data_IF_020210580967
#
_entry.id   IF_020210580967
#
_cell.length_a   1.000
_cell.length_b   1.000
_cell.length_c   1.000
_cell.angle_alpha   90.00
_cell.angle_beta   90.00
_cell.angle_gamma   90.00
#
_symmetry.space_group_name_H-M   'P 1'
#
loop_
_entity.id
_entity.type
_entity.pdbx_description
1 polymer ?
#
# COMPACT_ATOMS: atom_id res chain seq x y z
N UNK A 1 25.76 -30.18 50.72
CA UNK A 1 26.28 -30.34 49.27
C UNK A 1 26.30 -31.90 48.93
N UNK A 2 25.06 -32.54 49.29
CA UNK A 2 24.81 -34.10 48.99
C UNK A 2 23.33 -34.60 48.55
N UNK A 3 23.29 -33.04 47.04
CA UNK A 3 22.24 -34.03 46.14
C UNK A 3 22.64 -34.13 44.91
N UNK A 4 24.03 -34.10 44.69
CA UNK A 4 24.13 -34.46 43.19
C UNK A 4 24.88 -35.77 42.92
N UNK A 5 24.05 -36.96 42.91
CA UNK A 5 24.31 -38.25 42.95
C UNK A 5 24.28 -38.53 40.99
N UNK A 6 25.26 -38.42 40.31
CA UNK A 6 25.53 -38.58 38.70
C UNK A 6 24.65 -39.64 39.20
N UNK A 7 24.07 -40.33 38.66
CA UNK A 7 23.36 -41.30 38.26
C UNK A 7 23.47 -41.46 36.83
N UNK A 8 25.00 -42.12 36.35
CA UNK A 8 25.25 -42.59 35.57
C UNK A 8 24.49 -43.36 34.61
N UNK A 9 23.45 -43.76 34.32
CA UNK A 9 22.83 -44.19 33.18
C UNK A 9 21.70 -43.47 32.53
N UNK A 10 22.63 -43.20 31.35
CA UNK A 10 21.78 -42.19 30.31
C UNK A 10 20.95 -43.13 29.25
N UNK A 11 19.66 -42.34 29.23
CA UNK A 11 18.73 -43.32 28.73
C UNK A 11 19.15 -43.45 27.24
N UNK A 12 18.22 -44.76 26.87
CA UNK A 12 18.91 -45.10 25.45
C UNK A 12 18.33 -43.88 24.30
N UNK A 13 17.31 -43.17 24.74
CA UNK A 13 16.89 -41.63 24.60
C UNK A 13 18.20 -40.57 24.24
N UNK A 14 18.54 -40.25 24.76
CA UNK A 14 19.82 -39.63 25.42
C UNK A 14 21.01 -40.21 24.76
N UNK A 15 21.50 -41.17 24.80
CA UNK A 15 22.37 -41.79 23.86
C UNK A 15 22.24 -41.64 22.39
N UNK A 16 20.94 -41.89 21.77
CA UNK A 16 20.75 -41.77 20.25
C UNK A 16 20.30 -39.88 19.98
N UNK A 17 20.09 -39.49 20.81
CA UNK A 17 20.33 -37.98 20.51
C UNK A 17 21.47 -36.88 20.36
N UNK A 18 22.56 -37.62 21.54
CA UNK A 18 24.06 -37.40 21.57
C UNK A 18 24.76 -38.07 20.43
N UNK A 19 24.69 -39.13 19.76
CA UNK A 19 25.18 -39.73 18.49
C UNK A 19 24.55 -38.54 17.39
N UNK A 20 23.14 -38.45 17.24
CA UNK A 20 22.61 -37.19 16.34
C UNK A 20 23.41 -35.87 16.11
N UNK A 21 23.75 -35.18 17.35
CA UNK A 21 24.29 -33.93 17.75
C UNK A 21 25.75 -34.19 17.38
N UNK A 22 26.43 -35.38 17.92
CA UNK A 22 27.90 -35.13 17.42
C UNK A 22 28.03 -35.73 16.05
N UNK A 23 27.41 -36.27 15.03
CA UNK A 23 27.25 -36.61 13.70
C UNK A 23 27.07 -35.12 13.50
N UNK A 24 26.02 -34.39 13.52
CA UNK A 24 25.74 -32.56 12.92
C UNK A 24 27.19 -31.92 13.37
N UNK A 25 28.00 -32.30 14.69
CA UNK A 25 28.93 -31.38 15.13
C UNK A 25 29.91 -31.53 13.84
N UNK A 26 30.29 -33.29 13.92
CA UNK A 26 31.22 -33.18 12.87
C UNK A 26 31.43 -32.90 11.94
N UNK A 27 29.73 -33.10 11.10
CA UNK A 27 29.91 -32.54 9.57
C UNK A 27 29.78 -31.05 9.34
N UNK A 28 29.10 -30.10 10.34
CA UNK A 28 29.56 -28.60 10.67
C UNK A 28 31.09 -28.91 10.50
N UNK A 29 31.58 -28.96 11.39
CA UNK A 29 33.09 -28.95 11.40
C UNK A 29 34.12 -29.27 10.64
N UNK A 30 33.82 -30.58 9.93
CA UNK A 30 34.67 -30.68 8.46
C UNK A 30 34.40 -29.52 7.45
N UNK A 31 32.67 -29.23 7.56
CA UNK A 31 32.30 -28.56 5.83
C UNK A 31 33.09 -26.95 6.51
N UNK A 32 33.01 -27.03 7.58
CA UNK A 32 33.33 -25.50 8.27
C UNK A 32 34.82 -25.36 8.14
N UNK A 33 35.88 -26.45 8.11
CA UNK A 33 37.26 -26.21 7.94
C UNK A 33 37.51 -26.29 6.29
N UNK A 34 37.13 -27.29 5.39
CA UNK A 34 36.65 -27.06 3.77
C UNK A 34 36.43 -25.78 3.36
N UNK A 35 35.53 -24.58 3.82
CA UNK A 35 34.86 -23.93 4.04
C UNK A 35 36.31 -22.62 3.95
N UNK A 36 36.33 -22.59 5.43
CA UNK A 36 37.77 -21.28 5.60
C UNK A 36 39.03 -21.40 4.93
N UNK A 37 39.61 -23.18 4.24
CA UNK A 37 40.58 -23.26 3.68
C UNK A 37 40.29 -22.51 2.17
N UNK A 38 38.88 -22.72 1.62
CA UNK A 38 38.85 -22.19 0.31
C UNK A 38 38.34 -20.35 0.26
N UNK A 39 39.90 -19.66 0.65
CA UNK A 39 39.49 -18.31 0.75
C UNK A 39 38.94 -18.04 -0.74
N UNK A 40 39.17 -17.84 -1.64
CA UNK A 40 39.02 -17.17 -2.91
C UNK A 40 37.35 -17.49 -3.17
N UNK A 41 36.40 -18.60 -2.83
CA UNK A 41 35.40 -19.05 -3.46
C UNK A 41 34.39 -17.98 -1.92
N UNK A 42 35.12 -17.79 -1.01
CA UNK A 42 34.42 -16.69 0.12
C UNK A 42 34.58 -15.25 -0.36
N UNK A 43 35.51 -15.18 -0.60
CA UNK A 43 35.57 -14.04 -1.54
C UNK A 43 34.71 -13.79 -2.72
N UNK A 44 34.78 -14.23 -3.28
CA UNK A 44 34.21 -14.63 -4.58
C UNK A 44 32.33 -14.88 -4.17
N UNK A 45 32.12 -15.14 -3.50
CA UNK A 45 30.82 -15.79 -2.63
C UNK A 45 30.08 -13.76 -2.19
N UNK A 46 30.88 -12.96 -1.84
CA UNK A 46 30.95 -11.85 -0.55
C UNK A 46 30.89 -11.13 -1.52
N UNK A 47 31.26 -10.89 -2.59
CA UNK A 47 31.53 -9.79 -3.98
C UNK A 47 29.85 -10.09 -5.01
N UNK A 48 29.70 -11.48 -4.90
CA UNK A 48 28.59 -11.66 -5.77
C UNK A 48 27.49 -10.90 -4.76
N UNK A 49 27.53 -11.34 -3.71
CA UNK A 49 26.17 -11.43 -2.78
C UNK A 49 26.38 -9.73 -2.48
N UNK A 50 27.32 -8.73 -2.33
CA UNK A 50 27.40 -7.44 -2.22
C UNK A 50 26.93 -6.72 -4.04
N UNK A 51 26.86 -6.90 -4.89
CA UNK A 51 26.56 -6.84 -6.63
C UNK A 51 24.85 -7.36 -6.13
N UNK A 52 24.88 -7.96 -5.91
CA UNK A 52 23.17 -8.54 -5.99
C UNK A 52 22.43 -7.52 -5.08
N UNK A 53 23.05 -7.24 -3.95
CA UNK A 53 22.72 -6.50 -2.66
C UNK A 53 22.43 -4.82 -3.44
N UNK A 54 23.83 -4.46 -4.17
CA UNK A 54 23.49 -3.19 -5.16
C UNK A 54 21.94 -3.27 -5.92
N UNK A 55 22.27 -4.64 -6.84
CA UNK A 55 21.33 -4.81 -8.24
C UNK A 55 19.72 -4.50 -7.44
N UNK A 56 19.44 -5.28 -6.32
CA UNK A 56 17.99 -5.47 -5.79
C UNK A 56 17.91 -4.10 -4.98
N UNK A 57 18.63 -3.27 -4.21
CA UNK A 57 18.43 -2.53 -3.70
C UNK A 57 17.53 -1.24 -4.67
N UNK A 58 18.56 -1.15 -5.93
CA UNK A 58 18.41 0.13 -7.22
C UNK A 58 16.82 -0.58 -7.69
N UNK A 59 16.91 -1.85 -8.03
CA UNK A 59 15.48 -1.99 -8.43
C UNK A 59 14.64 -2.66 -7.60
N UNK A 60 14.19 -2.62 -6.07
CA UNK A 60 13.06 -2.47 -5.63
C UNK A 60 12.43 -1.49 -5.38
N UNK A 61 11.11 -1.89 -5.66
CA UNK A 61 10.26 -0.80 -5.70
C UNK A 61 10.17 -0.11 -3.96
N UNK A 62 10.74 1.59 -3.98
CA UNK A 62 10.61 2.33 -3.24
C UNK A 62 9.34 2.83 -2.61
N UNK A 63 8.66 1.55 -2.12
CA UNK A 63 6.97 2.02 -1.83
C UNK A 63 7.15 2.15 -0.34
N UNK A 64 6.87 3.10 0.45
CA UNK A 64 6.42 2.90 1.96
C UNK A 64 5.39 1.61 2.45
N UNK A 65 4.44 1.73 1.36
CA UNK A 65 3.14 0.52 1.34
C UNK A 65 2.20 0.25 0.42
N UNK A 66 2.48 -0.61 -0.02
CA UNK A 66 2.20 -1.26 -1.36
C UNK A 66 0.39 -1.06 -1.14
N UNK A 67 -0.14 -0.92 -2.20
CA UNK A 67 -1.94 -0.61 -2.43
C UNK A 67 -2.15 -2.29 -1.98
N UNK A 68 -3.03 -2.32 -0.69
CA UNK A 68 -3.75 -3.28 -0.68
C UNK A 68 -5.39 -3.59 -0.87
N UNK A 69 -5.56 -5.05 -1.76
CA UNK A 69 -6.83 -4.84 -2.29
C UNK A 69 -7.63 -5.44 -1.13
N UNK A 70 -8.89 -4.12 -0.48
CA UNK A 70 -9.30 -4.61 0.46
C UNK A 70 -11.02 -4.77 0.43
N UNK A 71 -11.19 -5.09 -0.81
CA UNK A 71 -12.43 -5.24 -1.43
C UNK A 71 -13.32 -3.79 -1.32
N UNK A 72 -12.46 -2.74 -1.36
CA UNK A 72 -13.55 -1.53 -1.35
C UNK A 72 -12.38 -0.38 -1.86
N UNK A 73 -12.84 0.28 -2.54
CA UNK A 73 -12.06 2.04 -2.88
C UNK A 73 -13.32 3.05 -2.84
N UNK A 74 -12.36 4.08 -2.55
CA UNK A 74 -13.45 5.43 -2.39
C UNK A 74 -13.23 6.57 -2.93
N UNK A 75 -14.36 6.89 -4.05
CA UNK A 75 -14.72 7.63 -4.96
C UNK A 75 -14.67 8.93 -4.04
N UNK A 76 -13.61 10.04 -4.12
CA UNK A 76 -13.74 11.06 -3.62
C UNK A 76 -14.11 12.49 -3.95
N UNK A 77 -15.30 13.36 -3.73
CA UNK A 77 -15.89 13.87 -4.76
C UNK A 77 -15.45 15.15 -4.45
N UNK A 78 -14.89 16.35 -5.06
CA UNK A 78 -14.64 17.63 -4.57
C UNK A 78 -15.13 18.83 -5.38
N UNK A 79 -16.89 19.73 -5.50
CA UNK A 79 -17.16 20.77 -5.76
C UNK A 79 -16.29 22.17 -6.18
N UNK A 80 -16.14 22.95 -6.95
CA UNK A 80 -15.95 23.73 -6.91
C UNK A 80 -16.23 24.55 -5.24
N UNK A 81 -15.23 25.39 -4.69
CA UNK A 81 -15.57 26.54 -3.66
C UNK A 81 -16.88 27.26 -3.69
N UNK A 82 -17.81 27.47 -2.88
CA UNK A 82 -18.99 27.76 -2.78
C UNK A 82 -20.08 27.13 -3.65
N UNK A 83 -19.49 25.75 -3.99
CA UNK A 83 -20.89 25.28 -4.26
C UNK A 83 -22.04 24.34 -3.18
N UNK A 84 -23.00 24.82 -3.44
CA UNK A 84 -23.93 24.17 -2.51
C UNK A 84 -24.18 22.77 -2.38
N UNK A 85 -24.98 22.62 -1.78
CA UNK A 85 -25.37 21.12 -1.34
C UNK A 85 -25.65 20.14 -2.16
N UNK A 86 -27.14 20.59 -3.10
CA UNK A 86 -27.62 20.39 -4.09
C UNK A 86 -26.63 20.11 -5.25
N UNK A 87 -25.99 20.86 -5.56
CA UNK A 87 -24.94 21.27 -6.48
C UNK A 87 -24.34 20.01 -6.47
N UNK A 88 -23.67 19.51 -5.19
CA UNK A 88 -22.74 18.32 -5.16
C UNK A 88 -23.60 17.07 -4.91
N UNK A 89 -24.78 17.20 -4.53
CA UNK A 89 -25.43 15.68 -4.08
C UNK A 89 -25.70 15.64 -5.96
N UNK A 90 -26.14 16.53 -6.88
CA UNK A 90 -26.69 15.83 -8.09
C UNK A 90 -25.40 15.47 -9.12
N UNK A 91 -24.01 15.93 -8.55
CA UNK A 91 -22.92 15.75 -9.00
C UNK A 91 -22.52 14.22 -8.41
N UNK A 92 -22.73 14.05 -7.38
CA UNK A 92 -22.28 12.46 -6.68
C UNK A 92 -23.15 11.86 -7.76
N UNK A 93 -25.12 12.18 -7.25
CA UNK A 93 -25.66 10.94 -7.75
C UNK A 93 -25.76 10.81 -9.39
N UNK A 94 -24.37 11.88 -10.13
CA UNK A 94 -24.39 11.50 -11.34
C UNK A 94 -23.15 10.32 -11.98
N UNK A 95 -22.15 10.26 -10.66
CA UNK A 95 -21.59 9.60 -10.77
C UNK A 95 -22.03 8.23 -10.19
N UNK A 96 -22.45 8.49 -9.46
CA UNK A 96 -23.38 7.14 -9.33
C UNK A 96 -24.31 6.44 -9.43
N UNK A 97 -24.50 6.84 -10.69
CA UNK A 97 -25.31 6.39 -12.18
C UNK A 97 -24.61 6.01 -13.24
N UNK A 98 -23.40 6.19 -12.76
CA UNK A 98 -22.25 5.60 -14.09
C UNK A 98 -21.37 4.58 -13.59
N UNK A 99 -22.00 4.85 -11.78
CA UNK A 99 -20.97 3.12 -11.53
C UNK A 99 -22.12 2.37 -11.36
N UNK A 100 -23.44 2.34 -11.20
CA UNK A 100 -24.65 1.13 -10.43
C UNK A 100 -24.63 0.15 -11.78
N UNK A 101 -24.64 0.48 -13.06
CA UNK A 101 -24.92 -0.66 -13.84
C UNK A 101 -23.46 -1.70 -13.45
N UNK A 102 -22.18 -2.09 -13.01
CA UNK A 102 -21.83 -2.52 -12.85
C UNK A 102 -21.93 -3.07 -11.58
N UNK A 103 -22.59 -2.76 -10.74
CA UNK A 103 -23.26 -3.64 -9.44
C UNK A 103 -24.47 -5.00 -9.99
N UNK A 104 -23.35 -6.13 -9.35
CA UNK A 104 -24.26 -7.45 -9.83
C UNK A 104 -23.64 -7.87 -10.89
N UNK A 105 -22.41 -7.31 -11.04
CA UNK A 105 -22.19 -8.35 -12.96
C UNK A 105 -20.69 -8.74 -12.52
N UNK A 106 -20.77 -9.17 -10.99
CA UNK A 106 -19.17 -9.90 -10.57
C UNK A 106 -18.18 -9.54 -9.95
N UNK A 107 -18.27 -7.92 -10.08
CA UNK A 107 -16.96 -7.37 -9.49
C UNK A 107 -17.62 -6.12 -8.41
N UNK A 108 -18.94 -5.71 -8.77
CA UNK A 108 -19.44 -4.42 -7.71
C UNK A 108 -20.66 -5.02 -6.91
N UNK A 109 -20.45 -5.01 -5.80
CA UNK A 109 -21.29 -5.78 -4.66
C UNK A 109 -22.44 -4.47 -4.47
N UNK A 110 -22.09 -3.40 -4.03
CA UNK A 110 -22.81 -1.95 -2.90
C UNK A 110 -22.15 -0.76 -3.60
N UNK A 111 -22.58 0.24 -3.76
CA UNK A 111 -22.54 1.68 -3.75
C UNK A 111 -22.84 1.81 -2.36
N UNK A 112 -22.12 2.89 -1.46
CA UNK A 112 -22.83 3.66 -0.51
C UNK A 112 -22.48 5.38 -1.07
N UNK A 113 -23.00 6.36 -1.46
CA UNK A 113 -23.07 7.26 -1.61
C UNK A 113 -23.31 8.19 -0.34
N UNK A 114 -22.54 9.76 0.09
CA UNK A 114 -22.74 10.35 1.16
C UNK A 114 -21.83 11.48 0.75
N UNK A 115 -23.20 12.65 0.94
CA UNK A 115 -22.79 13.88 0.99
C UNK A 115 -23.77 14.78 1.93
N UNK A 116 -22.27 15.17 3.04
CA UNK A 116 -21.11 15.95 2.69
C UNK A 116 -20.60 14.97 3.03
N UNK A 117 -19.03 14.95 2.93
CA UNK A 117 -18.13 14.01 3.33
C UNK A 117 -17.68 13.38 4.86
N UNK A 118 -17.05 12.83 5.10
CA UNK A 118 -16.69 12.26 6.27
C UNK A 118 -15.39 13.05 6.97
N UNK A 119 -16.01 13.55 8.34
CA UNK A 119 -14.62 13.90 9.11
C UNK A 119 -14.76 15.79 8.90
N UNK A 120 -13.54 15.96 8.55
CA UNK A 120 -13.19 17.51 8.10
C UNK A 120 -13.89 18.01 7.48
N UNK A 121 -14.30 17.21 6.18
CA UNK A 121 -14.80 17.12 5.09
C UNK A 121 -16.83 17.15 5.28
N UNK A 122 -16.97 16.76 6.64
CA UNK A 122 -18.55 16.54 6.88
C UNK A 122 -19.21 17.94 6.98
N UNK A 123 -18.12 19.25 7.43
CA UNK A 123 -18.84 20.40 7.63
C UNK A 123 -18.85 21.27 6.41
N UNK A 124 -17.78 20.65 5.10
CA UNK A 124 -18.06 20.88 3.80
C UNK A 124 -19.17 21.07 2.52
N UNK A 125 -19.80 20.98 2.30
CA UNK A 125 -21.21 20.68 1.79
C UNK A 125 -20.57 20.68 -0.01
N UNK A 126 -19.86 21.14 -0.46
CA UNK A 126 -18.98 21.23 -1.97
C UNK A 126 -18.26 19.79 -1.68
N UNK A 127 -18.12 18.80 -0.57
CA UNK A 127 -17.36 17.11 -0.80
C UNK A 127 -18.27 16.26 -0.58
N UNK A 128 -17.84 14.93 -0.84
CA UNK A 128 -18.84 13.88 -0.66
C UNK A 128 -18.16 12.56 -1.42
N UNK A 129 -18.67 11.56 -1.11
CA UNK A 129 -17.76 10.57 -1.44
C UNK A 129 -18.32 9.09 -1.61
N UNK A 130 -18.37 8.55 -2.71
CA UNK A 130 -18.89 6.89 -2.80
C UNK A 130 -18.06 5.88 -2.12
N UNK A 131 -18.55 4.90 -1.63
CA UNK A 131 -18.18 3.76 -1.16
C UNK A 131 -18.19 2.31 -2.22
N UNK A 132 -17.06 2.31 -3.14
CA UNK A 132 -17.29 0.90 -3.57
C UNK A 132 -17.01 -0.15 -2.84
N UNK A 133 -17.92 -0.94 -2.37
CA UNK A 133 -17.39 -2.52 -1.98
C UNK A 133 -17.88 -3.40 -3.33
N UNK A 134 -16.65 -4.01 -3.52
CA UNK A 134 -16.19 -5.16 -4.20
C UNK A 134 -16.86 -6.86 -3.71
N UNK A 135 -17.39 -7.50 -4.90
CA UNK A 135 -17.17 -8.84 -4.19
C UNK A 135 -16.11 -9.42 -3.86
N UNK A 136 -16.04 -10.39 -3.00
CA UNK A 136 -14.69 -11.22 -2.36
C UNK A 136 -14.03 -11.39 -3.27
N UNK A 137 -12.57 -11.97 -2.69
CA UNK A 137 -11.57 -11.96 -3.91
C UNK A 137 -11.96 -13.87 -4.70
N UNK A 138 -12.41 -14.80 -3.83
CA UNK A 138 -12.95 -15.98 -4.24
C UNK A 138 -14.35 -15.86 -5.53
N UNK A 139 -14.71 -14.43 -5.96
CA UNK A 139 -15.67 -14.61 -6.65
C UNK A 139 -15.94 -13.28 -7.89
N UNK A 140 -14.32 -12.56 -7.78
CA UNK A 140 -13.45 -11.65 -8.60
C UNK A 140 -12.75 -12.08 -9.21
N UNK A 141 -12.62 -12.16 -10.69
CA UNK A 141 -11.12 -12.14 -10.91
C UNK A 141 -10.23 -11.13 -11.51
N UNK A 142 -10.51 -10.16 -10.79
CA UNK A 142 -9.55 -9.19 -11.02
C UNK A 142 -9.38 -8.21 -10.04
N UNK A 143 -8.30 -7.86 -9.62
CA UNK A 143 -7.64 -7.32 -8.71
C UNK A 143 -8.09 -5.71 -8.42
N UNK A 144 -8.58 -5.54 -7.26
CA UNK A 144 -9.48 -4.19 -6.68
C UNK A 144 -8.78 -2.95 -7.28
N UNK A 145 -7.00 -3.00 -7.45
CA UNK A 145 -6.48 -1.54 -7.83
C UNK A 145 -6.82 -1.47 -9.40
N UNK A 146 -7.02 -2.40 -10.06
CA UNK A 146 -7.29 -2.53 -11.90
C UNK A 146 -8.80 -1.63 -12.25
N UNK A 147 -9.89 -2.57 -11.11
CA UNK A 147 -10.86 -2.02 -11.06
C UNK A 147 -11.08 -0.52 -10.75
N UNK A 148 -10.60 0.03 -9.43
CA UNK A 148 -10.32 1.20 -9.36
C UNK A 148 -10.08 2.19 -10.39
N UNK A 149 -8.99 1.60 -11.23
CA UNK A 149 -8.42 2.94 -12.41
C UNK A 149 -9.28 2.42 -13.47
N UNK A 150 -9.95 1.84 -13.84
CA UNK A 150 -10.73 1.85 -15.08
C UNK A 150 -11.92 2.32 -14.55
N UNK A 151 -12.31 2.65 -13.38
CA UNK A 151 -13.56 3.47 -12.53
C UNK A 151 -12.41 4.30 -12.85
N UNK A 152 -11.83 5.28 -12.91
CA UNK A 152 -11.30 6.69 -12.33
C UNK A 152 -11.42 6.85 -14.62
N UNK A 153 -11.59 6.49 -15.26
CA UNK A 153 -11.81 6.66 -16.67
C UNK A 153 -13.39 7.11 -17.21
N UNK A 154 -14.30 6.45 -16.30
CA UNK A 154 -15.57 6.58 -16.17
C UNK A 154 -16.02 8.00 -15.19
N UNK A 155 -15.33 7.77 -14.07
CA UNK A 155 -15.70 8.94 -13.43
C UNK A 155 -15.05 10.52 -13.34
N UNK A 156 -13.96 10.39 -14.56
CA UNK A 156 -13.24 11.50 -14.64
C UNK A 156 -14.20 12.15 -16.02
N UNK A 157 -14.90 12.12 -16.15
CA UNK A 157 -15.96 12.13 -17.13
C UNK A 157 -17.32 13.31 -16.83
N UNK A 158 -17.61 13.10 -15.88
CA UNK A 158 -18.39 14.38 -15.15
C UNK A 158 -17.60 15.61 -15.06
N UNK A 159 -18.30 16.68 -15.82
CA UNK A 159 -18.01 17.75 -15.33
C UNK A 159 -18.19 18.46 -14.31
N UNK A 160 -17.46 20.12 -13.83
CA UNK A 160 -17.99 20.45 -13.11
C UNK A 160 -17.62 20.02 -11.82
N UNK A 161 -17.08 18.76 -11.19
CA UNK A 161 -16.38 18.36 -10.10
C UNK A 161 -15.20 17.53 -10.29
N UNK A 162 -14.18 17.38 -9.74
CA UNK A 162 -13.28 17.35 -9.23
C UNK A 162 -13.65 15.75 -8.25
N UNK A 163 -13.18 14.27 -9.37
CA UNK A 163 -13.74 12.81 -8.82
C UNK A 163 -13.03 12.25 -8.70
N UNK A 164 -12.11 11.35 -8.23
CA UNK A 164 -10.70 10.22 -8.30
C UNK A 164 -10.96 9.20 -7.12
N UNK A 165 -11.00 8.39 -7.71
CA UNK A 165 -10.81 6.42 -7.01
C UNK A 165 -9.76 7.06 -6.03
N UNK A 166 -9.59 6.43 -4.52
CA UNK A 166 -8.70 5.87 -4.19
C UNK A 166 -8.81 4.68 -3.35
N UNK A 167 -7.71 4.12 -3.37
CA UNK A 167 -7.65 2.71 -2.10
C UNK A 167 -7.65 3.19 -0.83
N UNK A 168 -8.51 2.41 0.06
CA UNK A 168 -8.21 2.55 1.74
C UNK A 168 -6.90 1.91 1.93
N UNK A 169 -6.09 2.43 2.39
CA UNK A 169 -4.47 2.00 3.11
C UNK A 169 -4.57 1.39 4.51
N UNK A 170 -3.66 0.36 4.36
CA UNK A 170 -3.62 -0.67 5.67
C UNK A 170 -3.57 0.34 7.22
N UNK A 171 -2.36 0.97 6.96
CA UNK A 171 -2.24 1.95 8.34
C UNK A 171 -2.32 3.21 7.53
N UNK A 172 -3.30 3.41 8.63
CA UNK A 172 -3.54 5.48 8.96
C UNK A 172 -2.38 6.33 9.06
N UNK A 173 -2.15 6.87 8.44
CA UNK A 173 -1.08 7.43 8.75
C UNK A 173 -1.86 9.36 8.92
N UNK A 174 -2.99 9.58 9.34
CA UNK A 174 -3.57 10.46 9.38
C UNK A 174 -4.79 11.25 8.42
N UNK A 175 -5.12 10.35 7.90
CA UNK A 175 -6.18 10.57 6.62
C UNK A 175 -5.79 10.33 5.28
N UNK A 176 -6.56 10.77 4.38
CA UNK A 176 -6.23 10.58 2.95
C UNK A 176 -5.01 11.64 2.42
N UNK A 177 -3.83 11.06 2.68
CA UNK A 177 -2.55 11.91 2.43
C UNK A 177 -2.16 11.25 0.76
N UNK A 178 -2.59 12.32 0.15
CA UNK A 178 -1.55 12.29 -1.09
C UNK A 178 0.03 12.48 -0.95
N UNK A 179 0.67 11.52 -1.75
CA UNK A 179 1.93 11.10 -1.88
C UNK A 179 2.94 12.39 -1.68
N UNK A 180 2.49 13.33 -2.14
CA UNK A 180 2.97 14.44 -2.12
C UNK A 180 2.20 15.93 -1.66
N UNK A 181 3.16 16.60 -0.59
CA UNK A 181 2.10 17.34 -0.20
C UNK A 181 3.28 18.70 -0.08
N UNK A 182 2.71 19.92 -0.83
CA UNK A 182 3.41 21.04 -0.29
C UNK A 182 2.67 22.56 0.24
N UNK A 183 2.84 22.57 1.56
CA UNK A 183 2.21 23.93 1.61
C UNK A 183 3.29 25.24 1.34
N UNK A 184 2.71 26.18 0.75
CA UNK A 184 2.64 27.11 0.45
C UNK A 184 2.21 28.43 1.61
N UNK A 185 3.71 29.32 2.14
CA UNK A 185 3.34 30.39 2.42
C UNK A 185 3.76 31.60 2.05
N UNK A 186 2.71 32.63 1.74
CA UNK A 186 2.85 33.56 1.85
C UNK A 186 2.30 35.18 2.24
N UNK A 187 3.00 36.22 2.18
CA UNK A 187 2.02 37.45 3.02
C UNK A 187 1.26 37.88 2.36
N UNK A 188 1.10 37.96 0.99
CA UNK A 188 -0.48 38.09 0.42
C UNK A 188 -0.93 37.17 -0.54
N UNK A 189 -2.45 37.01 -0.99
CA UNK A 189 -2.75 36.34 -1.74
C UNK A 189 -2.62 35.88 -3.54
N UNK A 190 -2.29 37.24 -3.85
CA UNK A 190 -1.43 37.27 -5.02
C UNK A 190 -0.38 36.62 -5.08
N UNK A 191 0.88 36.37 -4.22
CA UNK A 191 2.19 35.59 -3.96
C UNK A 191 1.54 34.42 -4.16
N UNK A 192 1.11 33.79 -3.31
CA UNK A 192 0.42 32.52 -2.83
C UNK A 192 -0.36 31.97 -4.43
N UNK A 193 -1.00 32.62 -5.41
CA UNK A 193 -1.10 32.61 -6.67
C UNK A 193 -0.53 31.89 -7.45
N UNK A 194 0.62 33.11 -7.80
CA UNK A 194 2.27 32.99 -8.20
C UNK A 194 2.89 31.63 -7.95
N UNK A 195 3.40 31.41 -6.89
CA UNK A 195 3.76 30.61 -6.46
C UNK A 195 3.30 29.16 -6.68
N UNK A 196 1.70 29.32 -6.30
CA UNK A 196 1.05 27.55 -6.77
C UNK A 196 1.01 27.75 -8.53
N UNK A 197 1.22 28.45 -9.18
CA UNK A 197 1.44 28.36 -10.49
C UNK A 197 2.72 28.38 -11.09
N UNK A 198 3.61 28.55 -10.52
CA UNK A 198 4.80 27.66 -10.89
C UNK A 198 4.85 26.64 -10.30
N UNK A 199 4.91 26.15 -9.21
CA UNK A 199 5.54 24.78 -8.62
C UNK A 199 4.32 23.64 -9.59
N UNK A 200 3.04 24.31 -9.70
CA UNK A 200 2.03 23.00 -10.48
C UNK A 200 2.43 22.96 -11.95
N UNK A 201 3.45 23.92 -12.84
CA UNK A 201 3.61 24.20 -14.16
C UNK A 201 5.14 23.20 -13.79
N UNK A 202 6.00 23.25 -12.71
CA UNK A 202 6.81 22.70 -12.87
C UNK A 202 6.97 21.18 -12.25
N UNK A 203 5.98 20.69 -11.38
CA UNK A 203 5.41 19.45 -11.31
C UNK A 203 4.61 19.01 -12.36
N UNK A 204 4.45 19.44 -13.64
CA UNK A 204 4.05 18.76 -14.60
C UNK A 204 4.72 18.57 -15.90
N UNK A 205 6.14 18.63 -15.56
CA UNK A 205 7.43 18.29 -16.13
C UNK A 205 8.00 17.29 -15.64
N UNK A 206 7.50 16.69 -14.42
CA UNK A 206 8.22 16.06 -13.85
C UNK A 206 6.87 14.72 -13.85
N UNK A 207 7.19 13.15 -14.99
CA UNK A 207 6.00 12.47 -14.77
C UNK A 207 5.97 11.33 -13.57
#
# INVERSE_FOLDING_TARGET
SKFLRSNNKKSNIVLKFEKKLNGLKNIYKTSLTSWINKKKIIFSFLITTLILTVFFFNHAPKQLIAPEDRGAFFVIIKAPQGSGFNFTKNKAEEIEKLLLPEVGKGEYRRLIMRVPGFGKSSKQVNSGFIIVLLEPWNKRDRHGVKIMRESFGKISQVPGVLAFPVMPQGIRTGGVQNPVQFVILGNTYDQLIEWKNIIKNEARKNP
#
